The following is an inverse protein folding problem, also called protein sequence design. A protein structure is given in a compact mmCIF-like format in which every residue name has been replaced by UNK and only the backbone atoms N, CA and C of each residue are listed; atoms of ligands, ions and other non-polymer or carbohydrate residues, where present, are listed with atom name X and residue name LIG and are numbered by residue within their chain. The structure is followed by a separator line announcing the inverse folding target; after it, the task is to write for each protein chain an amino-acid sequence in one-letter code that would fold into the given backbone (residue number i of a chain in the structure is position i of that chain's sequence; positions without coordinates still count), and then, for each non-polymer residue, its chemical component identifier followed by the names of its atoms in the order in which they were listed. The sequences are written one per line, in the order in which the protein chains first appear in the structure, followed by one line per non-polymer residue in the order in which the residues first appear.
data_IF_038517664156
#
_entry.id   IF_038517664156
#
_cell.length_a   1.000
_cell.length_b   1.000
_cell.length_c   1.000
_cell.angle_alpha   90.00
_cell.angle_beta   90.00
_cell.angle_gamma   90.00
#
_symmetry.space_group_name_H-M   'P 1'
#
loop_
_entity.id
_entity.type
_entity.pdbx_description
1 polymer ?
#
# COMPACT_ATOMS: atom_id res chain seq x y z
N UNK A 1 -6.35 -1.02 -12.38
CA UNK A 1 -7.28 -1.77 -11.49
C UNK A 1 -7.52 -2.74 -11.41
N UNK A 2 -7.07 -2.74 -10.31
CA UNK A 2 -6.68 -3.73 -8.72
C UNK A 2 -8.19 -4.30 -7.91
N UNK A 3 -7.61 -5.53 -7.68
CA UNK A 3 -8.68 -5.96 -6.95
C UNK A 3 -8.64 -6.08 -5.60
N UNK A 4 -9.37 -6.60 -4.77
CA UNK A 4 -9.11 -7.10 -3.50
C UNK A 4 -8.52 -8.17 -3.13
N UNK A 5 -7.49 -8.49 -2.74
CA UNK A 5 -6.43 -9.41 -2.51
C UNK A 5 -5.42 -9.11 -3.35
N UNK A 6 -5.21 -8.64 -4.51
CA UNK A 6 -4.15 -8.34 -5.43
C UNK A 6 -2.63 -7.72 -4.36
N UNK A 7 -1.46 -8.35 -4.42
CA UNK A 7 -0.34 -7.98 -4.14
C UNK A 7 -0.36 -7.00 -5.30
N UNK A 8 0.37 -5.54 -4.70
CA UNK A 8 0.97 -4.12 -5.94
C UNK A 8 2.19 -4.06 -4.89
N UNK A 9 2.82 -3.01 -6.14
CA UNK A 9 3.94 -2.42 -5.19
C UNK A 9 3.67 -0.98 -5.42
N UNK A 10 3.92 -0.09 -4.88
CA UNK A 10 3.91 1.58 -4.95
C UNK A 10 5.11 2.19 -5.53
N UNK A 11 4.57 3.29 -6.86
CA UNK A 11 5.24 3.94 -7.51
C UNK A 11 6.10 4.69 -6.59
N UNK A 12 5.99 5.32 -5.78
CA UNK A 12 5.91 6.62 -4.97
C UNK A 12 6.18 6.49 -3.47
N UNK A 13 6.70 7.04 -2.65
CA UNK A 13 6.97 6.80 -1.24
C UNK A 13 4.83 7.13 -0.52
N UNK A 14 4.88 6.23 0.62
CA UNK A 14 3.38 6.33 0.81
C UNK A 14 3.77 6.47 2.06
N UNK A 15 2.73 7.63 2.60
CA UNK A 15 2.68 7.83 4.00
C UNK A 15 1.37 8.35 4.66
N UNK A 16 1.15 7.96 5.97
CA UNK A 16 -0.12 8.26 6.84
C UNK A 16 0.40 8.91 7.48
N UNK A 17 -0.27 9.54 8.76
CA UNK A 17 -0.11 9.93 10.10
C UNK A 17 0.78 9.61 10.82
N UNK A 18 1.22 8.21 10.79
CA UNK A 18 1.93 7.60 11.77
C UNK A 18 3.24 7.08 11.03
N UNK A 19 3.73 7.02 9.58
CA UNK A 19 4.75 6.18 9.42
C UNK A 19 4.86 6.92 7.86
N UNK A 20 5.73 6.51 7.15
CA UNK A 20 6.24 6.66 5.71
C UNK A 20 6.81 5.58 4.97
N UNK A 21 6.51 4.95 4.06
CA UNK A 21 6.93 3.93 3.71
C UNK A 21 7.23 3.92 2.08
N UNK A 22 8.62 3.41 1.97
CA UNK A 22 9.46 4.16 0.72
C UNK A 22 9.04 3.67 -0.55
N UNK A 23 9.70 3.91 -1.23
CA UNK A 23 8.48 3.33 -2.77
C UNK A 23 9.01 1.96 -3.17
N UNK A 24 8.37 1.62 -3.99
CA UNK A 24 8.67 -0.04 -4.11
C UNK A 24 7.88 -0.80 -3.11
N UNK A 25 7.21 -0.28 -2.15
CA UNK A 25 6.72 -1.48 -1.02
C UNK A 25 5.58 -1.88 -1.78
N UNK A 26 5.79 -3.54 -1.15
CA UNK A 26 4.72 -4.21 -1.55
C UNK A 26 3.67 -4.06 -0.19
N UNK A 27 2.17 -3.91 -1.03
CA UNK A 27 0.98 -3.71 -0.07
C UNK A 27 0.08 -4.66 -0.92
N UNK A 28 -0.61 -5.01 -0.05
CA UNK A 28 -1.87 -5.80 -0.14
C UNK A 28 -3.02 -5.20 -0.44
N UNK A 29 -4.46 -5.20 -1.42
CA UNK A 29 -5.37 -4.47 -1.65
C UNK A 29 -6.58 -5.11 -0.59
N UNK A 30 -6.69 -4.24 0.04
CA UNK A 30 -7.80 -4.66 1.44
C UNK A 30 -9.47 -4.12 1.03
N UNK A 31 -9.80 -2.99 0.38
CA UNK A 31 -10.84 -2.10 -0.23
C UNK A 31 -10.43 -1.22 -0.93
N UNK A 32 -11.58 -1.12 -2.18
CA UNK A 32 -11.50 -0.04 -2.97
C UNK A 32 -12.91 0.76 -2.21
N UNK A 33 -12.54 1.90 -2.56
CA UNK A 33 -14.04 3.20 -2.51
C UNK A 33 -13.75 4.38 -3.30
N UNK A 34 -13.20 5.35 -2.02
CA UNK A 34 -12.86 6.36 -3.14
C UNK A 34 -11.36 6.66 -3.64
N UNK A 35 -10.80 5.26 -3.56
CA UNK A 35 -9.47 5.24 -3.72
C UNK A 35 -9.15 3.53 -3.06
N UNK A 36 -7.84 3.19 -3.05
CA UNK A 36 -7.29 2.15 -2.29
C UNK A 36 -6.91 2.18 -1.30
N UNK A 37 -7.57 1.25 -0.37
CA UNK A 37 -6.76 0.77 0.79
C UNK A 37 -6.05 -0.21 0.87
N UNK A 38 -5.29 0.11 1.91
CA UNK A 38 -3.68 -0.57 1.10
C UNK A 38 -3.41 -1.02 2.64
N UNK A 39 -2.95 -2.38 2.55
CA UNK A 39 -2.03 -2.92 4.17
C UNK A 39 -0.54 -3.30 3.60
N UNK A 40 0.13 -2.91 4.25
CA UNK A 40 2.13 -3.40 3.35
C UNK A 40 1.96 -4.38 3.84
N UNK A 41 3.06 -5.37 3.16
CA UNK A 41 3.53 -6.15 4.18
C UNK A 41 4.20 -5.67 5.36
N UNK A 42 4.37 -7.29 6.31
CA UNK A 42 4.96 -6.85 7.58
C UNK A 42 6.41 -6.27 7.33
N UNK A 43 6.94 -5.81 8.03
CA UNK A 43 8.43 -4.96 8.06
C UNK A 43 9.47 -6.20 8.64
N UNK A 44 10.60 -6.66 7.62
CA UNK A 44 11.18 -7.89 7.82
C UNK A 44 11.96 -7.96 9.78
N UNK A 45 12.42 -6.68 9.59
CA UNK A 45 12.86 -5.62 10.88
C UNK A 45 12.53 -6.22 12.44
N UNK A 46 10.91 -5.65 12.20
CA UNK A 46 10.37 -4.78 13.36
C UNK A 46 8.95 -5.56 13.46
N UNK A 47 8.34 -6.49 12.56
CA UNK A 47 7.00 -6.80 11.93
C UNK A 47 5.91 -5.40 11.89
N UNK A 48 5.90 -4.84 12.07
CA UNK A 48 4.98 -3.88 11.70
C UNK A 48 4.43 -3.42 10.40
N UNK A 49 3.12 -3.65 10.51
CA UNK A 49 2.26 -3.89 9.25
C UNK A 49 1.42 -2.08 9.33
N UNK A 50 1.40 -1.40 8.36
CA UNK A 50 0.96 0.15 8.38
C UNK A 50 0.09 -0.15 7.01
N UNK A 51 -1.23 0.82 7.26
CA UNK A 51 -2.45 0.99 6.50
C UNK A 51 -2.22 2.23 5.81
N UNK A 52 -2.44 1.85 4.31
CA UNK A 52 -2.14 3.55 3.75
C UNK A 52 -3.87 3.62 3.02
N UNK A 53 -4.83 4.64 2.97
CA UNK A 53 -6.00 4.60 2.85
C UNK A 53 -6.33 5.84 1.62
N UNK A 54 -6.89 5.81 0.89
CA UNK A 54 -7.31 6.68 -0.16
C UNK A 54 -6.32 6.71 -1.24
N UNK A 55 -5.05 5.68 -1.69
CA UNK A 55 -4.43 5.48 -3.00
C UNK A 55 -5.03 5.56 -4.02
N UNK A 56 -4.30 6.90 -4.79
CA UNK A 56 -4.82 6.72 -6.24
C UNK A 56 -4.13 5.64 -6.96
N UNK A 57 -5.18 5.45 -8.00
CA UNK A 57 -4.31 4.16 -9.44
C UNK A 57 -2.95 4.45 -9.39
N UNK A 58 -2.95 5.87 -9.94
CA UNK A 58 -1.25 6.43 -10.11
C UNK A 58 0.13 6.28 -9.55
N UNK A 59 -0.68 5.94 -8.30
CA UNK A 59 0.70 5.75 -7.04
C UNK A 59 0.94 4.06 -7.13
N UNK A 60 0.02 3.43 -7.74
CA UNK A 60 0.31 1.89 -7.84
C UNK A 60 0.75 0.98 -8.98
N UNK A 61 1.30 0.02 -8.73
CA UNK A 61 1.61 -1.14 -9.76
C UNK A 61 1.38 -2.25 -9.61
N UNK A 62 1.87 -3.47 -10.79
CA UNK A 62 1.25 -4.33 -10.47
C UNK A 62 2.81 -5.02 -9.56
N UNK A 63 3.11 -6.03 -8.42
CA UNK A 63 4.20 -6.09 -7.76
C UNK A 63 4.80 -7.16 -8.57
#
# INVERSE_FOLDING_TARGET
RFNVGDVIRSRREMRNGYAVLPAGTLFTVRRRFSGYDLDSHPCDKCGVQIRISRVDDAALEAA
#
